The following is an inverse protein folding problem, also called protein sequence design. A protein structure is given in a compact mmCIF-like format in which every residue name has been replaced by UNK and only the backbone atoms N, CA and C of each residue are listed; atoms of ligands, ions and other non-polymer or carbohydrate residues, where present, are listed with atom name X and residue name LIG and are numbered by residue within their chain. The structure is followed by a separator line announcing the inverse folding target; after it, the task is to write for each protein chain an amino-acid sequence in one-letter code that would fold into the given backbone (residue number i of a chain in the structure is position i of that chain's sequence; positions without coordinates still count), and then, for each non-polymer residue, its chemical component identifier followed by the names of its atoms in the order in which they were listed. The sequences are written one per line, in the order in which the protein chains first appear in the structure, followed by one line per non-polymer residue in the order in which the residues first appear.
data_IF_098075006414
#
_entry.id   IF_098075006414
#
_cell.length_a   1.000
_cell.length_b   1.000
_cell.length_c   1.000
_cell.angle_alpha   90.00
_cell.angle_beta   90.00
_cell.angle_gamma   90.00
#
_symmetry.space_group_name_H-M   'P 1'
#
loop_
_entity.id
_entity.type
_entity.pdbx_description
1 polymer ?
#
# COMPACT_ATOMS: atom_id res chain seq x y z
N UNK A 1 24.45 -37.34 29.31
CA UNK A 1 24.59 -35.47 29.39
C UNK A 1 24.05 -35.07 28.50
N UNK A 2 22.58 -34.68 29.40
CA UNK A 2 21.38 -33.67 28.12
C UNK A 2 21.71 -32.57 28.42
N UNK A 3 21.77 -31.72 27.47
CA UNK A 3 21.47 -30.70 27.55
C UNK A 3 20.22 -30.02 28.11
N UNK A 4 20.25 -28.59 29.13
CA UNK A 4 19.44 -28.23 29.43
C UNK A 4 18.03 -27.46 28.93
N UNK A 5 16.97 -28.04 28.84
CA UNK A 5 15.62 -27.42 27.69
C UNK A 5 15.54 -25.92 28.14
N UNK A 6 15.86 -25.16 27.41
CA UNK A 6 15.73 -23.67 27.27
C UNK A 6 14.31 -23.22 27.10
N UNK A 7 13.84 -23.07 28.42
CA UNK A 7 12.42 -22.53 28.34
C UNK A 7 12.01 -21.17 27.61
N UNK A 8 11.23 -21.29 26.41
CA UNK A 8 10.74 -20.20 25.96
C UNK A 8 10.11 -19.18 26.57
N UNK A 9 10.91 -18.05 26.03
CA UNK A 9 10.32 -16.66 26.61
C UNK A 9 9.86 -15.93 25.85
N UNK A 10 8.34 -15.57 26.04
CA UNK A 10 7.03 -14.72 25.86
C UNK A 10 7.32 -13.45 25.97
N UNK A 11 7.76 -12.43 24.96
CA UNK A 11 7.26 -10.81 25.26
C UNK A 11 6.35 -10.30 24.70
N UNK A 12 6.10 -9.48 25.55
CA UNK A 12 4.55 -8.15 25.30
C UNK A 12 4.83 -6.98 25.49
N UNK A 13 4.36 -5.83 24.52
CA UNK A 13 4.15 -4.70 24.17
C UNK A 13 3.98 -4.09 26.17
N UNK A 14 4.78 -3.22 26.69
CA UNK A 14 4.28 -2.49 27.84
C UNK A 14 3.23 -1.72 27.33
N UNK A 15 2.79 -1.81 26.05
CA UNK A 15 1.39 -0.60 26.56
C UNK A 15 0.22 -1.25 26.27
N UNK A 16 -0.66 -0.78 26.64
CA UNK A 16 -2.34 -1.47 26.97
C UNK A 16 -2.34 -2.01 25.55
N UNK A 17 -3.36 -2.90 24.78
CA UNK A 17 -3.85 -3.23 23.76
C UNK A 17 -4.95 -2.29 23.32
N UNK A 18 -4.66 -1.86 22.05
CA UNK A 18 -5.22 -1.38 21.17
C UNK A 18 -6.59 -1.60 21.33
N UNK A 19 -7.80 -1.21 21.91
CA UNK A 19 -9.15 -1.84 22.36
C UNK A 19 -9.97 -0.81 20.85
N UNK A 20 -10.64 -1.65 20.09
CA UNK A 20 -11.92 -1.05 19.32
C UNK A 20 -10.95 -0.61 18.12
N UNK A 21 -10.27 -1.92 17.81
CA UNK A 21 -9.63 -1.30 15.79
C UNK A 21 -10.68 -1.67 15.04
N UNK A 22 -10.89 -0.55 14.24
CA UNK A 22 -11.91 -0.57 13.21
C UNK A 22 -11.56 -1.13 12.19
N UNK A 23 -13.12 -2.11 12.01
CA UNK A 23 -12.81 -3.02 10.82
C UNK A 23 -13.18 -2.65 9.77
N UNK A 24 -12.69 -1.83 8.91
CA UNK A 24 -13.20 -1.26 7.56
C UNK A 24 -11.59 -1.61 6.98
N UNK A 25 -11.89 -1.24 5.70
CA UNK A 25 -10.58 -1.05 4.59
C UNK A 25 -9.71 -0.31 5.12
N UNK A 26 -8.62 -0.58 4.64
CA UNK A 26 -6.99 0.14 4.90
C UNK A 26 -7.65 1.88 3.82
N UNK A 27 -8.06 1.53 2.73
CA UNK A 27 -9.17 2.81 2.26
C UNK A 27 -9.54 3.73 2.85
N UNK A 28 -10.81 3.01 3.32
CA UNK A 28 -11.81 3.70 4.50
C UNK A 28 -10.96 4.39 5.48
N UNK A 29 -10.11 3.56 6.54
CA UNK A 29 -9.24 3.99 7.08
C UNK A 29 -8.55 5.19 7.24
N UNK A 30 -8.13 5.01 5.73
CA UNK A 30 -7.49 6.65 5.35
C UNK A 30 -8.34 7.84 5.12
N UNK A 31 -9.38 7.33 4.20
CA UNK A 31 -10.16 8.15 3.62
C UNK A 31 -11.25 8.95 3.75
N UNK A 32 -11.80 7.55 4.79
CA UNK A 32 -13.40 8.21 5.12
C UNK A 32 -13.42 8.93 6.30
N UNK A 33 -12.46 9.05 7.35
CA UNK A 33 -11.75 10.45 7.89
C UNK A 33 -12.99 12.16 7.71
N UNK A 34 -14.13 12.00 8.20
CA UNK A 34 -14.99 13.41 7.51
C UNK A 34 -14.05 14.52 8.28
N UNK A 35 -13.05 14.58 8.49
CA UNK A 35 -12.11 15.91 9.43
C UNK A 35 -11.74 16.54 8.12
N UNK A 36 -12.58 17.26 7.22
CA UNK A 36 -12.71 18.18 6.22
C UNK A 36 -11.28 19.18 6.20
N UNK A 37 -10.84 19.02 7.76
CA UNK A 37 -9.53 20.03 8.08
C UNK A 37 -8.50 19.79 7.60
N UNK A 38 -8.23 18.36 7.27
CA UNK A 38 -6.65 17.86 6.17
C UNK A 38 -6.89 17.94 5.00
N UNK A 39 -7.69 17.98 4.46
CA UNK A 39 -8.29 17.99 2.97
C UNK A 39 -6.70 18.61 2.13
N UNK A 40 -6.31 20.24 2.40
CA UNK A 40 -5.36 20.68 1.45
C UNK A 40 -4.08 20.40 2.46
N UNK A 41 -4.15 20.38 3.27
CA UNK A 41 -2.65 19.86 4.41
C UNK A 41 -1.80 18.57 3.05
N UNK A 42 -0.49 19.05 2.97
CA UNK A 42 0.66 18.72 1.91
C UNK A 42 0.98 17.39 2.89
N UNK A 43 0.65 16.32 2.07
CA UNK A 43 1.41 15.15 2.65
C UNK A 43 2.16 14.27 1.89
N UNK A 44 2.37 14.32 0.67
CA UNK A 44 3.71 13.94 0.10
C UNK A 44 4.26 15.00 -0.40
N UNK A 45 5.82 15.50 -0.66
CA UNK A 45 6.61 15.97 -1.37
C UNK A 45 7.65 15.49 -1.30
N UNK A 46 8.03 15.79 -2.72
CA UNK A 46 9.45 15.47 -3.13
C UNK A 46 10.14 16.71 -3.15
N UNK A 47 11.42 15.88 -2.86
CA UNK A 47 12.39 16.73 -1.81
C UNK A 47 13.51 17.24 -3.13
N UNK A 48 13.69 16.66 -4.51
CA UNK A 48 14.53 16.59 -5.53
C UNK A 48 13.22 17.96 -6.29
N UNK A 49 12.32 17.98 -6.27
CA UNK A 49 11.58 19.31 -7.65
C UNK A 49 11.27 19.98 -6.69
N UNK A 50 10.30 19.99 -5.15
CA UNK A 50 9.37 20.59 -3.86
C UNK A 50 7.99 20.62 -4.64
N UNK A 51 7.71 19.72 -5.57
CA UNK A 51 6.69 19.14 -5.60
C UNK A 51 6.14 18.49 -4.57
N UNK A 52 4.44 19.18 -4.54
CA UNK A 52 3.95 18.07 -3.13
C UNK A 52 2.35 17.59 -3.53
N UNK A 53 1.92 16.86 -2.94
CA UNK A 53 0.13 15.80 -3.09
C UNK A 53 -0.40 16.44 -1.96
N UNK A 54 -1.57 16.99 -2.00
CA UNK A 54 -2.23 17.38 -0.79
C UNK A 54 -3.05 15.96 -0.33
N UNK A 55 -3.95 16.15 0.73
CA UNK A 55 -4.39 14.50 0.96
C UNK A 55 -5.77 14.60 -0.19
N UNK A 56 -6.47 15.70 -0.10
CA UNK A 56 -7.73 15.48 -1.58
C UNK A 56 -6.96 15.21 -3.15
N UNK A 57 -5.69 16.08 -3.21
CA UNK A 57 -5.39 15.53 -4.67
C UNK A 57 -4.80 13.96 -4.61
N UNK A 58 -4.12 13.55 -3.50
CA UNK A 58 -3.65 12.04 -3.13
C UNK A 58 -5.18 10.98 -3.98
N UNK A 59 -6.21 11.30 -2.59
CA UNK A 59 -7.23 10.86 -2.60
C UNK A 59 -8.12 10.12 -4.00
N UNK A 60 -7.94 12.15 -5.33
CA UNK A 60 -8.51 11.88 -6.24
C UNK A 60 -7.86 11.37 -7.21
N UNK A 61 -6.72 11.29 -7.10
CA UNK A 61 -5.83 10.51 -8.03
C UNK A 61 -5.82 8.63 -7.94
N UNK A 62 -6.06 8.55 -6.82
CA UNK A 62 -6.06 6.85 -6.18
C UNK A 62 -7.22 7.08 -6.96
N UNK A 63 -8.51 7.32 -6.61
CA UNK A 63 -9.81 7.12 -7.24
C UNK A 63 -10.04 7.06 -8.89
N UNK A 64 -9.20 7.79 -9.02
CA UNK A 64 -9.05 7.83 -10.91
C UNK A 64 -8.06 6.75 -11.13
N UNK A 65 -7.30 6.31 -10.95
CA UNK A 65 -6.48 5.22 -11.28
C UNK A 65 -6.74 4.05 -11.15
N UNK A 66 -7.87 4.22 -9.33
CA UNK A 66 -8.78 2.38 -8.85
C UNK A 66 -9.74 2.53 -10.05
N UNK A 67 -10.42 3.72 -10.57
CA UNK A 67 -11.32 3.36 -11.46
C UNK A 67 -10.81 2.50 -13.41
N UNK A 68 -9.29 3.68 -13.32
CA UNK A 68 -8.96 2.64 -14.62
C UNK A 68 -8.25 1.28 -14.57
N UNK A 69 -8.03 0.74 -13.33
CA UNK A 69 -7.89 -0.58 -12.73
C UNK A 69 -9.35 -1.25 -12.85
N UNK A 70 -10.49 -1.04 -12.69
CA UNK A 70 -11.29 -1.94 -12.32
C UNK A 70 -12.35 -1.95 -13.89
N UNK A 71 -12.12 -1.24 -14.49
CA UNK A 71 -13.23 -0.56 -15.56
C UNK A 71 -12.33 -0.16 -17.33
N UNK A 72 -10.85 -0.64 -16.80
CA UNK A 72 -10.37 -0.24 -18.36
C UNK A 72 -9.47 -1.36 -18.34
N UNK A 73 -8.45 -2.01 -17.46
CA UNK A 73 -8.11 -2.90 -17.27
C UNK A 73 -8.81 -3.95 -16.55
N UNK A 74 -9.75 -4.03 -16.13
CA UNK A 74 -10.82 -5.53 -16.14
C UNK A 74 -10.30 -5.83 -15.05
N UNK A 75 -8.75 -5.84 -13.92
CA UNK A 75 -8.79 -6.46 -13.02
C UNK A 75 -10.45 -6.23 -11.79
N UNK A 76 -10.19 -7.34 -11.76
CA UNK A 76 -11.26 -8.18 -10.64
C UNK A 76 -10.56 -8.18 -8.40
N UNK A 77 -11.71 -7.58 -7.87
CA UNK A 77 -10.67 -7.81 -6.33
C UNK A 77 -10.01 -9.52 -6.21
N UNK A 78 -9.00 -8.97 -5.88
CA UNK A 78 -8.30 -10.42 -5.37
C UNK A 78 -6.95 -10.31 -6.76
N UNK A 79 -7.07 -9.98 -7.83
CA UNK A 79 -6.58 -9.74 -8.80
C UNK A 79 -4.92 -9.24 -8.28
N UNK A 80 -3.81 -9.69 -9.03
CA UNK A 80 -2.46 -8.89 -8.54
C UNK A 80 -2.00 -8.00 -9.37
N UNK A 81 -1.81 -6.47 -9.35
CA UNK A 81 -0.94 -5.83 -9.75
C UNK A 81 0.95 -5.63 -9.36
N UNK A 82 1.14 -5.86 -10.17
CA UNK A 82 2.59 -5.58 -10.16
C UNK A 82 3.11 -4.17 -10.15
N UNK A 83 3.55 -3.69 -9.15
CA UNK A 83 3.94 -2.07 -9.28
C UNK A 83 5.69 -1.97 -9.36
N UNK A 84 6.08 -2.07 -10.42
CA UNK A 84 7.75 -1.55 -10.82
C UNK A 84 7.83 0.19 -10.98
N UNK A 85 8.51 0.49 -9.62
CA UNK A 85 8.47 2.38 -10.07
C UNK A 85 9.68 2.72 -8.75
N UNK A 86 9.94 3.77 -9.23
CA UNK A 86 11.31 4.32 -8.08
C UNK A 86 10.28 4.73 -6.97
N UNK A 87 10.68 5.49 -5.93
CA UNK A 87 10.12 6.80 -5.14
C UNK A 87 9.60 7.75 -6.16
N UNK A 88 7.82 8.11 -5.74
CA UNK A 88 7.71 9.19 -6.46
C UNK A 88 6.59 9.57 -5.76
N UNK A 89 5.84 10.90 -6.24
CA UNK A 89 4.99 11.35 -5.98
C UNK A 89 3.72 10.43 -5.94
N UNK A 90 3.54 9.69 -7.18
CA UNK A 90 2.58 8.65 -7.21
C UNK A 90 2.48 7.11 -7.32
N UNK A 91 3.44 6.73 -6.81
CA UNK A 91 3.26 5.35 -5.76
C UNK A 91 2.71 5.26 -4.76
N UNK A 92 2.43 6.05 -3.80
CA UNK A 92 1.61 5.92 -3.05
C UNK A 92 0.20 5.93 -3.30
N UNK A 93 -0.14 7.01 -4.59
CA UNK A 93 -1.12 6.47 -4.96
C UNK A 93 -1.59 6.01 -5.87
N UNK A 94 -0.84 5.04 -6.45
CA UNK A 94 -1.16 3.61 -7.24
C UNK A 94 -1.54 2.50 -5.96
N UNK A 95 -0.73 2.73 -5.39
CA UNK A 95 -0.83 1.40 -3.87
C UNK A 95 -2.00 1.93 -3.42
N UNK A 96 -2.82 2.61 -3.26
CA UNK A 96 -3.94 3.49 -2.42
C UNK A 96 -5.12 2.89 -3.66
N UNK A 97 -4.90 3.10 -4.61
CA UNK A 97 -5.49 2.95 -6.10
C UNK A 97 -6.16 1.37 -6.08
N UNK A 98 -5.02 0.31 -5.65
CA UNK A 98 -5.40 -1.28 -5.63
C UNK A 98 -6.14 -1.12 -4.45
N UNK A 99 -5.98 -0.56 -2.88
CA UNK A 99 -6.86 -0.77 -1.89
C UNK A 99 -8.20 0.16 -2.21
N UNK A 100 -8.75 0.77 -2.60
CA UNK A 100 -9.82 1.50 -3.52
C UNK A 100 -10.97 0.52 -4.37
N UNK A 101 -9.64 -0.26 -5.31
CA UNK A 101 -10.10 -1.51 -6.16
C UNK A 101 -10.18 -2.85 -5.80
N UNK A 102 -9.68 -2.86 -4.40
CA UNK A 102 -9.95 -4.33 -3.50
C UNK A 102 -8.78 -5.20 -4.62
N UNK A 103 -7.36 -4.98 -4.97
CA UNK A 103 -6.84 -5.34 -6.15
C UNK A 103 -5.30 -5.59 -4.95
N UNK A 104 -4.96 -6.44 -5.42
CA UNK A 104 -3.58 -6.78 -4.30
C UNK A 104 -2.48 -6.31 -5.36
N UNK A 105 -1.48 -5.33 -4.27
CA UNK A 105 -0.55 -5.04 -4.63
C UNK A 105 1.37 -5.08 -4.43
N UNK A 106 1.80 -5.82 -5.58
CA UNK A 106 2.79 -6.90 -5.54
C UNK A 106 4.11 -5.77 -5.95
N UNK A 107 5.02 -4.12 -5.27
CA UNK A 107 5.27 -4.05 -5.02
C UNK A 107 6.69 -4.23 -5.26
N UNK A 108 7.25 -3.53 -6.55
CA UNK A 108 8.79 -4.25 -7.00
C UNK A 108 9.67 -3.18 -6.97
N UNK A 109 11.08 -2.90 -7.12
CA UNK A 109 12.33 -2.19 -6.79
C UNK A 109 12.04 -1.74 -8.31
N UNK A 110 12.32 -0.80 -8.59
CA UNK A 110 13.00 -0.53 -10.45
C UNK A 110 13.89 -0.41 -10.62
N UNK A 111 15.01 -0.24 -9.65
CA UNK A 111 16.73 -1.40 -9.61
C UNK A 111 16.77 -2.77 -9.79
N UNK A 112 15.53 -3.55 -9.82
CA UNK A 112 15.45 -5.13 -9.92
C UNK A 112 16.17 -5.74 -11.06
N UNK A 113 17.16 -6.73 -10.78
CA UNK A 113 17.37 -7.26 -12.15
C UNK A 113 16.50 -8.37 -12.96
N UNK A 114 16.48 -8.83 -14.42
CA UNK A 114 15.47 -9.11 -15.03
C UNK A 114 15.21 -10.85 -14.26
N UNK A 115 15.68 -11.47 -13.55
CA UNK A 115 15.51 -12.61 -12.84
C UNK A 115 15.26 -12.47 -11.47
N UNK A 116 15.18 -11.12 -10.58
CA UNK A 116 14.28 -11.03 -9.94
C UNK A 116 13.07 -10.83 -9.63
N UNK A 117 13.11 -9.77 -10.77
CA UNK A 117 11.31 -9.03 -11.55
C UNK A 117 10.99 -10.64 -12.03
N UNK A 118 11.45 -11.31 -12.88
CA UNK A 118 10.72 -12.89 -13.37
C UNK A 118 9.88 -13.87 -11.91
N UNK A 119 11.02 -13.83 -10.98
CA UNK A 119 10.54 -14.33 -9.88
C UNK A 119 9.86 -13.95 -9.11
N UNK A 120 9.67 -12.64 -9.48
CA UNK A 120 8.44 -11.82 -8.40
C UNK A 120 6.93 -11.87 -9.17
N UNK A 121 7.10 -11.82 -10.56
CA UNK A 121 6.11 -11.61 -11.35
C UNK A 121 5.12 -13.18 -11.34
N UNK A 122 6.24 -14.27 -11.07
CA UNK A 122 5.51 -15.59 -11.14
C UNK A 122 5.09 -15.88 -9.44
N UNK A 123 5.97 -15.41 -8.69
CA UNK A 123 5.50 -15.48 -7.28
C UNK A 123 4.31 -14.74 -7.04
N UNK A 124 3.98 -13.67 -7.17
CA UNK A 124 2.88 -13.00 -7.00
C UNK A 124 1.87 -13.26 -7.83
N UNK A 125 1.65 -13.99 -8.63
CA UNK A 125 0.69 -14.18 -9.78
C UNK A 125 0.00 -12.99 -10.79
N UNK A 126 0.97 -12.13 -10.35
CA UNK A 126 0.74 -10.80 -11.28
C UNK A 126 -0.52 -10.86 -12.60
N UNK A 127 -1.43 -10.87 -12.86
CA UNK A 127 -2.02 -10.38 -13.78
C UNK A 127 -1.75 -8.94 -14.80
N UNK A 128 -1.13 -8.03 -13.97
CA UNK A 128 -0.92 -6.87 -14.91
C UNK A 128 0.28 -6.58 -13.84
#
# INVERSE_FOLDING_TARGET
MSTPGSSIRYFSSNFNPICNLPEVSTWSFIFDDKATNIADKKIYVDASTGESLTRSELQSIARSFAYVLTHTMDLKQGDTLLLIASNSLFFPAVVLATQAAAVICSPANALSTSSELVYQITDSGAKL
#
